data_IF_285228969173
#
_entry.id   IF_285228969173
#
_cell.length_a   1.000
_cell.length_b   1.000
_cell.length_c   1.000
_cell.angle_alpha   90.00
_cell.angle_beta   90.00
_cell.angle_gamma   90.00
#
_symmetry.space_group_name_H-M   'P 1'
#
loop_
_entity.id
_entity.type
_entity.pdbx_description
1 polymer ?
#
# COMPACT_ATOMS: atom_id res chain seq x y z
N UNK A 1 -8.06 16.97 7.54
CA UNK A 1 -9.02 17.87 6.25
C UNK A 1 -9.12 19.48 7.00
N UNK A 2 -9.98 19.81 8.19
CA UNK A 2 -10.09 21.15 8.92
C UNK A 2 -11.72 21.30 8.43
N UNK A 3 -12.10 19.94 8.00
CA UNK A 3 -13.73 20.05 7.57
C UNK A 3 -14.31 18.72 6.57
N UNK A 4 -15.38 18.17 6.09
CA UNK A 4 -15.91 17.08 5.31
C UNK A 4 -14.50 17.24 3.96
N UNK A 5 -14.38 16.23 3.81
CA UNK A 5 -13.52 15.45 2.54
C UNK A 5 -13.94 16.00 1.33
N UNK A 6 -15.57 16.33 0.94
CA UNK A 6 -16.15 16.58 0.06
C UNK A 6 -16.32 18.19 -0.51
N UNK A 7 -15.79 18.74 0.68
CA UNK A 7 -15.63 20.53 0.64
C UNK A 7 -14.48 20.50 0.89
N UNK A 8 -13.69 20.26 1.51
CA UNK A 8 -11.43 20.13 1.06
C UNK A 8 -11.12 19.67 0.04
N UNK A 9 -11.84 19.55 -1.40
CA UNK A 9 -11.31 18.56 -2.46
C UNK A 9 -9.83 18.75 -2.75
N UNK A 10 -8.92 19.88 -2.64
CA UNK A 10 -7.83 19.99 -3.18
C UNK A 10 -6.38 19.60 -1.87
N UNK A 11 -7.29 20.31 -0.57
CA UNK A 11 -6.76 19.48 0.53
C UNK A 11 -6.88 17.92 0.39
N UNK A 12 -7.52 17.26 0.16
CA UNK A 12 -7.64 15.68 0.35
C UNK A 12 -6.92 15.12 -0.64
N UNK A 13 -6.66 15.74 -1.83
CA UNK A 13 -5.77 15.83 -3.16
C UNK A 13 -4.61 15.22 -2.92
N UNK A 14 -4.18 16.99 -1.78
CA UNK A 14 -3.00 16.92 -1.30
C UNK A 14 -2.49 15.73 -0.30
N UNK A 15 -3.28 15.29 -0.07
CA UNK A 15 -2.89 14.43 1.40
C UNK A 15 -3.50 12.75 0.76
N UNK A 16 -3.49 12.60 -0.62
CA UNK A 16 -3.67 11.45 -1.34
C UNK A 16 -2.84 10.93 -1.92
N UNK A 17 -1.63 9.85 -1.19
CA UNK A 17 -0.84 9.30 -1.95
C UNK A 17 -0.91 8.80 -3.66
N UNK A 18 -1.94 8.21 -3.57
CA UNK A 18 -2.53 8.39 -4.93
C UNK A 18 -2.26 9.43 -6.23
N UNK A 19 -2.32 10.34 -5.77
CA UNK A 19 -2.09 11.83 -6.40
C UNK A 19 -0.92 11.93 -6.58
N UNK A 20 0.30 11.14 -6.35
CA UNK A 20 1.37 11.25 -6.83
C UNK A 20 2.32 10.35 -7.46
N UNK A 21 1.68 8.98 -7.41
CA UNK A 21 1.86 7.63 -8.27
C UNK A 21 2.30 7.97 -9.42
N UNK A 22 3.55 7.73 -9.89
CA UNK A 22 4.12 7.78 -11.25
C UNK A 22 4.91 6.35 -11.48
N UNK A 23 4.89 6.27 -12.51
CA UNK A 23 5.75 5.11 -13.51
C UNK A 23 7.23 4.73 -12.86
N UNK A 24 8.06 5.94 -12.33
CA UNK A 24 9.44 5.70 -11.96
C UNK A 24 9.50 5.55 -10.78
N UNK A 25 8.63 5.13 -9.95
CA UNK A 25 8.01 4.77 -8.47
C UNK A 25 8.76 3.27 -8.51
N UNK A 26 9.62 2.96 -7.31
CA UNK A 26 10.18 1.48 -6.69
C UNK A 26 8.78 0.69 -7.04
N UNK A 27 9.46 -0.65 -6.84
CA UNK A 27 8.40 -2.30 -6.64
C UNK A 27 7.65 -1.57 -5.03
N UNK A 28 6.57 -2.21 -4.69
CA UNK A 28 5.91 -2.07 -3.66
C UNK A 28 5.28 -3.54 -3.32
N UNK A 29 5.32 -3.54 -1.63
CA UNK A 29 4.76 -4.77 -1.05
C UNK A 29 4.10 -4.11 0.04
N UNK A 30 2.61 -4.35 -0.27
CA UNK A 30 1.03 -3.86 0.50
C UNK A 30 0.86 -5.09 1.41
N UNK A 31 1.04 -4.74 2.59
CA UNK A 31 0.13 -5.75 3.56
C UNK A 31 -0.54 -5.17 4.61
N UNK A 32 -1.83 -5.44 4.53
CA UNK A 32 -2.72 -4.92 5.42
C UNK A 32 -4.23 -5.92 5.88
N UNK A 33 -4.70 -5.61 6.88
CA UNK A 33 -5.13 -6.48 7.66
C UNK A 33 -6.58 -6.46 6.99
N UNK A 34 -7.44 -7.91 6.44
CA UNK A 34 -8.72 -7.95 6.04
C UNK A 34 -9.66 -6.95 7.37
N UNK A 35 -9.62 -6.89 8.22
CA UNK A 35 -10.42 -6.92 9.52
C UNK A 35 -9.83 -5.24 9.90
N UNK A 36 -8.70 -4.81 9.51
CA UNK A 36 -8.88 -3.20 10.00
C UNK A 36 -9.96 -2.45 9.88
N UNK A 37 -10.40 -2.18 11.20
CA UNK A 37 -11.26 -0.90 11.85
C UNK A 37 -11.17 0.61 11.57
N UNK A 38 -9.49 0.99 11.65
CA UNK A 38 -9.00 2.01 11.25
C UNK A 38 -9.04 2.32 10.12
N UNK A 39 -8.36 1.56 9.13
CA UNK A 39 -8.20 2.12 7.69
C UNK A 39 -8.79 1.09 6.99
N UNK A 40 -9.78 1.00 6.69
CA UNK A 40 -10.25 0.20 5.16
C UNK A 40 -9.36 -0.62 4.22
N UNK A 41 -9.59 -1.73 4.34
CA UNK A 41 -8.76 -2.45 3.52
C UNK A 41 -8.94 -2.16 2.24
N UNK A 42 -9.86 -1.76 1.77
CA UNK A 42 -10.02 -0.96 0.20
C UNK A 42 -8.85 0.24 0.07
N UNK A 43 -8.14 1.22 1.13
CA UNK A 43 -7.61 1.93 0.50
C UNK A 43 -6.08 1.33 -0.10
N UNK A 44 -5.93 -0.07 0.93
CA UNK A 44 -4.40 -0.51 0.18
C UNK A 44 -5.01 -0.76 -1.27
N UNK A 45 -6.36 -1.05 -1.37
CA UNK A 45 -6.29 -2.18 -2.75
C UNK A 45 -6.09 -0.46 -3.47
N UNK A 46 -6.96 0.37 -3.52
CA UNK A 46 -6.93 1.62 -4.46
C UNK A 46 -5.50 1.57 -4.94
N UNK A 47 -4.81 1.66 -4.02
CA UNK A 47 -3.30 2.26 -3.62
C UNK A 47 -2.70 1.06 -4.81
N UNK A 48 -2.80 0.18 -4.90
CA UNK A 48 -2.09 -0.72 -5.59
C UNK A 48 -3.02 -1.20 -6.52
N UNK A 49 -3.85 -0.88 -7.32
CA UNK A 49 -4.36 -0.68 -8.78
C UNK A 49 -3.78 0.69 -9.50
N UNK A 50 -3.60 1.80 -8.17
CA UNK A 50 -3.05 3.02 -9.19
C UNK A 50 -1.58 2.72 -9.52
N UNK A 51 -0.40 2.19 -8.41
CA UNK A 51 0.37 1.77 -9.08
C UNK A 51 0.74 1.16 -10.30
N UNK A 52 0.03 -0.35 -10.12
CA UNK A 52 -0.36 -1.07 -11.06
C UNK A 52 -0.40 -0.30 -12.77
N UNK A 53 -1.34 0.27 -12.82
CA UNK A 53 -1.96 1.12 -13.86
C UNK A 53 -0.98 2.03 -14.30
N UNK A 54 -0.07 2.67 -13.62
CA UNK A 54 1.57 3.15 -14.39
C UNK A 54 2.58 2.18 -14.39
N UNK A 55 2.05 0.55 -14.22
CA UNK A 55 3.49 0.19 -14.96
C UNK A 55 4.32 -0.20 -13.32
N UNK A 56 4.16 -0.16 -12.19
CA UNK A 56 5.06 -0.29 -10.99
C UNK A 56 4.58 -1.49 -10.64
N UNK A 57 5.51 -2.26 -10.34
CA UNK A 57 5.29 -3.73 -9.73
C UNK A 57 4.82 -3.77 -8.39
N UNK A 58 4.17 -3.93 -8.23
CA UNK A 58 2.95 -3.65 -6.83
C UNK A 58 2.32 -4.98 -5.99
N UNK A 59 2.41 -5.47 -5.26
CA UNK A 59 1.87 -7.10 -4.56
C UNK A 59 0.88 -6.19 -3.22
N UNK A 60 -0.27 -6.75 -3.44
CA UNK A 60 -1.00 -6.91 -2.45
C UNK A 60 -1.10 -8.16 -1.58
N UNK A 61 -1.35 -7.95 -0.17
CA UNK A 61 -1.79 -8.96 0.52
C UNK A 61 -2.40 -8.83 1.96
N UNK A 62 -3.33 -9.49 1.71
CA UNK A 62 -4.67 -9.14 2.79
C UNK A 62 -4.46 -10.28 4.18
N UNK A 63 -3.94 -9.99 5.16
CA UNK A 63 -4.24 -10.93 6.17
C UNK A 63 -5.30 -10.93 6.52
N UNK A 64 -6.08 -12.51 6.33
CA UNK A 64 -6.92 -12.90 6.72
C UNK A 64 -7.74 -12.78 8.25
N UNK A 65 -8.88 -12.35 8.52
CA UNK A 65 -9.19 -12.25 9.75
C UNK A 65 -7.96 -11.08 10.83
N UNK A 66 -7.14 -10.23 10.26
CA UNK A 66 -6.24 -9.04 10.96
C UNK A 66 -6.91 -7.55 10.78
N UNK A 67 -6.88 -7.28 11.93
CA UNK A 67 -7.38 -5.73 12.08
C UNK A 67 -5.62 -4.67 11.87
N UNK A 68 -5.52 -3.65 12.23
CA UNK A 68 -4.96 -2.27 12.08
C UNK A 68 -3.19 -2.98 12.65
N UNK A 69 -3.13 -3.67 13.02
CA UNK A 69 -1.68 -4.28 13.61
C UNK A 69 -1.34 -5.79 12.76
N UNK A 70 -0.74 -5.70 11.75
CA UNK A 70 -0.29 -6.94 11.03
C UNK A 70 1.24 -7.06 11.35
N UNK A 71 1.69 -8.03 11.19
CA UNK A 71 2.92 -8.52 11.71
C UNK A 71 2.91 -10.26 11.59
N UNK A 72 4.33 -9.98 12.46
CA UNK A 72 4.81 -11.92 13.03
C UNK A 72 5.07 -12.74 11.66
N UNK A 73 5.35 -14.00 11.54
CA UNK A 73 6.33 -15.02 10.95
C UNK A 73 5.67 -15.02 9.22
N UNK A 74 4.62 -14.99 9.36
CA UNK A 74 3.94 -14.99 7.98
C UNK A 74 4.10 -13.76 7.06
N UNK A 75 4.24 -12.39 7.89
CA UNK A 75 4.16 -11.41 7.18
C UNK A 75 5.85 -10.71 6.99
N UNK A 76 6.98 -11.70 7.55
CA UNK A 76 8.76 -11.65 7.14
C UNK A 76 8.22 -12.46 6.03
N UNK A 77 7.72 -13.60 6.20
CA UNK A 77 8.31 -14.76 4.79
C UNK A 77 7.39 -13.76 3.92
N UNK A 78 7.17 -12.45 4.11
CA UNK A 78 6.79 -11.73 2.09
C UNK A 78 7.72 -10.17 2.20
N UNK A 79 8.11 -9.99 3.44
CA UNK A 79 9.07 -8.86 3.51
C UNK A 79 10.34 -9.45 2.80
N UNK A 80 11.10 -10.69 3.79
CA UNK A 80 12.47 -10.98 3.25
C UNK A 80 12.75 -10.99 1.44
N UNK A 81 11.98 -11.90 1.42
CA UNK A 81 12.07 -12.43 -0.60
C UNK A 81 11.67 -11.20 -1.44
N UNK A 82 10.91 -10.30 -1.05
CA UNK A 82 10.85 -8.86 -1.53
C UNK A 82 12.02 -7.84 -1.50
N UNK A 83 12.61 -7.86 -0.21
CA UNK A 83 13.37 -6.93 -0.19
C UNK A 83 15.02 -7.99 -0.78
N UNK A 84 15.22 -8.95 -1.02
CA UNK A 84 16.46 -9.89 -1.34
C UNK A 84 15.92 -9.94 -3.03
N UNK A 85 14.72 -9.62 -3.50
CA UNK A 85 14.81 -9.48 -5.13
C UNK A 85 14.81 -8.06 -5.42
N UNK A 86 14.99 -6.96 -4.78
CA UNK A 86 14.96 -5.81 -5.07
C UNK A 86 15.86 -5.14 -4.48
N UNK A 87 16.69 -5.84 -3.88
CA UNK A 87 17.62 -4.73 -3.21
C UNK A 87 19.19 -5.05 -2.73
N UNK A 88 19.05 -6.83 -2.47
CA UNK A 88 20.87 -7.79 -2.63
C UNK A 88 21.27 -7.41 -4.01
N UNK A 89 22.16 -7.18 -3.97
CA UNK A 89 23.26 -6.97 -5.35
C UNK A 89 23.29 -8.02 -5.83
N UNK A 90 23.23 -8.23 -7.48
CA UNK A 90 23.49 -9.61 -7.79
C UNK A 90 25.03 -9.66 -7.74
N UNK A 91 25.46 -10.89 -7.68
CA UNK A 91 26.86 -11.44 -7.96
C UNK A 91 27.04 -12.04 -9.43
#
# INVERSE_FOLDING_TARGET
MGGPIQENKEKSAKANPITYVTKDDPPFLIVHGDQDATVPAHQAELLNEALKKVGVESKLHLVKGAGHAVGGREVNALIVPFFDKHLKKRE
#
